data_IF_943913858121
#
_entry.id   IF_943913858121
#
_cell.length_a   1.000
_cell.length_b   1.000
_cell.length_c   1.000
_cell.angle_alpha   90.00
_cell.angle_beta   90.00
_cell.angle_gamma   90.00
#
_symmetry.space_group_name_H-M   'P 1'
#
loop_
_entity.id
_entity.type
_entity.pdbx_description
1 polymer ?
#
# COMPACT_ATOMS: atom_id res chain seq x y z
N UNK A 1 10.25 16.57 12.77
CA UNK A 1 10.25 16.61 11.18
C UNK A 1 10.19 15.01 11.30
N UNK A 2 8.58 14.90 10.66
CA UNK A 2 8.36 13.71 10.25
C UNK A 2 9.17 13.05 8.84
N UNK A 3 9.83 11.81 9.20
CA UNK A 3 10.31 10.85 8.50
C UNK A 3 9.42 9.97 7.28
N UNK A 4 9.80 10.06 5.95
CA UNK A 4 9.10 9.38 5.01
C UNK A 4 8.98 7.29 5.85
N UNK A 5 7.16 7.01 5.47
CA UNK A 5 7.42 5.64 5.93
C UNK A 5 5.94 4.70 5.20
N UNK A 6 6.72 3.49 5.56
CA UNK A 6 5.55 2.47 4.84
C UNK A 6 4.76 1.69 5.77
N UNK A 7 3.47 1.71 5.39
CA UNK A 7 2.75 0.82 6.83
C UNK A 7 2.45 -0.18 5.32
N UNK A 8 2.86 -1.51 6.02
CA UNK A 8 2.31 -2.70 5.05
C UNK A 8 1.52 -3.72 5.64
N UNK A 9 0.71 -4.55 4.47
CA UNK A 9 0.11 -5.57 4.69
C UNK A 9 1.18 -6.58 3.76
N UNK A 10 1.54 -7.88 4.34
CA UNK A 10 1.88 -9.08 3.53
C UNK A 10 1.45 -10.19 3.65
N UNK A 11 1.70 -11.02 3.20
CA UNK A 11 1.19 -12.48 2.75
C UNK A 11 1.40 -13.27 4.20
N UNK A 12 1.81 -12.55 5.34
CA UNK A 12 2.00 -13.38 6.61
C UNK A 12 3.36 -13.77 6.52
N UNK A 13 4.56 -13.96 5.31
CA UNK A 13 5.75 -14.52 5.48
C UNK A 13 6.84 -13.96 6.13
N UNK A 14 6.21 -12.82 6.79
CA UNK A 14 7.61 -12.12 7.34
C UNK A 14 7.08 -12.16 8.94
N UNK A 15 8.29 -12.54 9.51
CA UNK A 15 7.79 -12.62 10.89
C UNK A 15 7.94 -11.98 11.99
N UNK A 16 8.22 -10.45 11.64
CA UNK A 16 7.48 -9.24 12.21
C UNK A 16 6.41 -8.57 12.15
N UNK A 17 5.76 -9.24 11.38
CA UNK A 17 4.20 -9.09 11.29
C UNK A 17 3.14 -9.49 12.80
N UNK A 18 2.55 -8.20 13.73
CA UNK A 18 2.34 -7.72 14.65
C UNK A 18 0.93 -8.68 14.53
N UNK A 19 0.32 -8.57 13.12
CA UNK A 19 -0.71 -9.15 13.04
C UNK A 19 -1.09 -10.91 12.72
N UNK A 20 -1.35 -12.19 13.64
CA UNK A 20 -1.21 -13.15 13.10
C UNK A 20 -1.96 -13.87 12.55
N UNK A 21 -3.03 -12.56 11.83
CA UNK A 21 -3.85 -13.32 10.74
C UNK A 21 -4.08 -12.18 9.78
N UNK A 22 -2.61 -12.19 8.93
CA UNK A 22 -2.83 -11.13 8.00
C UNK A 22 -3.90 -11.99 6.81
N UNK A 23 -4.75 -11.24 6.10
CA UNK A 23 -5.70 -11.51 5.04
C UNK A 23 -5.29 -11.98 4.08
N UNK A 24 -3.55 -11.65 3.59
CA UNK A 24 -2.72 -11.48 1.94
C UNK A 24 -2.09 -13.42 2.42
N UNK A 25 -2.11 -13.94 1.43
CA UNK A 25 -2.75 -13.67 -0.17
C UNK A 25 -4.26 -13.42 0.10
N UNK A 26 -4.38 -12.96 -1.01
CA UNK A 26 -6.02 -12.66 -0.94
C UNK A 26 -6.35 -12.87 -2.55
N UNK A 27 -7.64 -13.52 -2.27
CA UNK A 27 -8.20 -13.65 -4.02
C UNK A 27 -8.91 -12.45 -4.48
N UNK A 28 -8.45 -11.64 -5.41
CA UNK A 28 -9.89 -10.36 -5.83
C UNK A 28 -10.61 -10.75 -6.23
N UNK A 29 -11.43 -10.52 -5.96
CA UNK A 29 -13.14 -10.49 -6.55
C UNK A 29 -13.84 -9.27 -6.94
N UNK A 30 -15.17 -9.07 -6.90
CA UNK A 30 -15.83 -7.81 -6.71
C UNK A 30 -15.76 -7.34 -5.06
N UNK A 31 -15.56 -6.38 -4.78
CA UNK A 31 -15.31 -5.62 -3.52
C UNK A 31 -14.66 -6.73 -2.21
N UNK A 32 -13.57 -6.92 -2.94
CA UNK A 32 -12.99 -7.29 -2.13
C UNK A 32 -12.31 -6.64 -0.50
N UNK A 33 -12.16 -6.85 0.77
CA UNK A 33 -11.85 -6.17 1.49
C UNK A 33 -10.24 -6.23 2.49
N UNK A 34 -9.62 -5.51 2.16
CA UNK A 34 -8.28 -5.48 3.30
C UNK A 34 -8.36 -4.25 4.19
N UNK A 35 -7.71 -4.57 5.16
CA UNK A 35 -7.66 -2.89 6.68
C UNK A 35 -6.46 -3.23 6.76
N UNK A 36 -5.89 -1.71 7.07
CA UNK A 36 -4.57 -1.51 7.05
C UNK A 36 -4.69 -0.32 8.24
N UNK A 37 -4.11 -0.77 8.86
CA UNK A 37 -3.62 0.35 10.50
C UNK A 37 -2.83 1.35 10.00
N UNK A 38 -3.20 2.88 10.45
CA UNK A 38 -2.04 3.64 10.13
C UNK A 38 -2.23 4.23 11.71
N UNK A 39 -0.92 4.52 12.06
CA UNK A 39 -0.66 5.34 13.71
C UNK A 39 -0.91 6.44 13.46
N UNK A 40 -0.07 6.95 11.95
CA UNK A 40 -0.03 8.54 11.82
C UNK A 40 -1.33 9.20 11.74
N UNK A 41 -1.37 10.07 12.17
CA UNK A 41 -2.59 11.54 11.82
C UNK A 41 -2.05 12.28 10.62
N UNK A 42 -2.63 11.76 9.38
CA UNK A 42 -1.60 12.25 8.12
C UNK A 42 -2.36 13.38 7.69
N UNK A 43 -3.68 13.45 8.40
CA UNK A 43 -4.12 15.67 7.93
C UNK A 43 -3.44 16.30 9.25
N UNK A 44 -3.29 15.98 10.47
CA UNK A 44 -2.12 17.00 11.21
C UNK A 44 -1.24 16.82 10.55
N UNK A 45 -0.31 15.57 9.64
CA UNK A 45 0.59 15.67 9.25
C UNK A 45 1.33 16.34 8.27
N UNK A 46 0.07 17.00 7.59
CA UNK A 46 0.05 17.15 6.20
C UNK A 46 1.82 16.60 5.56
N UNK A 47 1.42 15.44 4.95
CA UNK A 47 2.56 14.14 3.69
C UNK A 47 2.57 15.29 2.52
N UNK A 48 3.66 15.29 1.90
CA UNK A 48 3.60 15.73 0.75
C UNK A 48 2.87 14.71 -0.16
N UNK A 49 3.08 13.59 -0.28
CA UNK A 49 2.34 12.62 -0.96
C UNK A 49 2.27 11.60 -0.11
N UNK A 50 1.15 10.85 -0.49
CA UNK A 50 0.57 9.49 -0.04
C UNK A 50 0.73 8.40 -1.37
N UNK A 51 0.87 7.45 -1.22
CA UNK A 51 0.97 6.62 -2.60
C UNK A 51 0.53 5.04 -1.97
N UNK A 52 -0.60 4.09 -2.40
CA UNK A 52 -0.78 3.07 -2.00
C UNK A 52 -0.45 2.01 -3.11
N UNK A 53 1.14 1.43 -2.81
CA UNK A 53 1.63 0.72 -3.73
C UNK A 53 1.02 -1.20 -3.30
N UNK A 54 0.46 -1.75 -4.59
CA UNK A 54 -0.20 -3.04 -4.58
C UNK A 54 0.45 -3.68 -5.66
N UNK A 55 0.88 -5.13 -4.93
CA UNK A 55 1.53 -6.13 -5.62
C UNK A 55 0.77 -7.29 -5.79
N UNK A 56 0.23 -7.73 -6.76
CA UNK A 56 -0.26 -9.11 -6.94
C UNK A 56 0.34 -9.78 -8.24
N UNK A 57 -0.29 -11.10 -8.52
CA UNK A 57 0.44 -12.54 -8.75
C UNK A 57 0.68 -12.41 -10.36
N UNK A 58 -0.18 -11.33 -10.85
CA UNK A 58 -0.04 -11.04 -12.21
C UNK A 58 -0.18 -9.76 -12.76
N UNK A 59 -0.08 -9.22 -14.01
CA UNK A 59 -0.37 -8.03 -14.69
C UNK A 59 -1.78 -7.75 -15.10
N UNK A 60 -2.58 -7.55 -14.09
CA UNK A 60 -3.99 -6.81 -14.76
C UNK A 60 -4.60 -5.96 -14.15
N UNK A 61 -5.49 -5.52 -14.74
CA UNK A 61 -5.85 -4.19 -14.36
C UNK A 61 -7.23 -4.82 -12.73
N UNK A 62 -7.34 -3.37 -11.93
CA UNK A 62 -8.14 -3.79 -10.64
C UNK A 62 -8.21 -2.49 -10.60
N UNK A 63 -9.75 -2.06 -9.53
CA UNK A 63 -9.70 -0.86 -8.90
C UNK A 63 -9.94 -0.94 -7.79
N UNK A 64 -9.52 0.24 -7.42
CA UNK A 64 -8.85 0.40 -5.43
C UNK A 64 -9.63 1.42 -5.23
N UNK A 65 -10.47 1.45 -3.54
CA UNK A 65 -10.81 2.65 -3.34
C UNK A 65 -10.75 2.63 -2.10
N UNK A 66 -10.34 3.99 -0.94
CA UNK A 66 -9.72 3.74 0.16
C UNK A 66 -10.84 4.36 1.34
N UNK A 67 -11.46 3.91 2.35
CA UNK A 67 -12.38 4.63 3.04
C UNK A 67 -13.66 5.00 1.94
N UNK A 68 -13.93 4.40 0.79
CA UNK A 68 -15.24 4.39 0.23
C UNK A 68 -14.41 5.84 -1.34
N UNK A 69 -13.38 6.46 -1.27
CA UNK A 69 -13.02 7.21 -2.27
C UNK A 69 -12.02 6.44 -2.88
N UNK A 70 -12.85 6.36 -4.07
CA UNK A 70 -12.03 5.77 -5.75
C UNK A 70 -10.25 6.22 -5.62
N UNK A 71 -9.47 5.76 -6.05
CA UNK A 71 -7.94 6.26 -6.05
C UNK A 71 -8.19 6.43 -7.33
N UNK A 72 -7.10 7.35 -7.62
CA UNK A 72 -6.10 7.20 -9.15
C UNK A 72 -5.35 6.41 -9.41
N UNK A 73 -4.78 5.65 -10.57
CA UNK A 73 -3.72 4.94 -10.67
C UNK A 73 -2.51 5.71 -11.28
N UNK A 74 -1.57 5.83 -11.09
CA UNK A 74 -0.18 6.52 -11.16
C UNK A 74 0.96 5.99 -11.68
N UNK A 75 1.81 6.27 -11.96
CA UNK A 75 3.36 5.90 -11.97
C UNK A 75 4.10 6.57 -11.44
N UNK A 76 4.70 5.29 -10.29
CA UNK A 76 5.97 6.15 -9.28
C UNK A 76 6.84 4.93 -8.99
N UNK A 77 7.87 5.26 -8.42
CA UNK A 77 8.58 4.21 -8.51
C UNK A 77 8.77 3.61 -7.37
N UNK A 78 8.88 2.45 -7.50
CA UNK A 78 8.64 1.39 -6.09
C UNK A 78 10.00 1.66 -5.15
N UNK A 79 10.10 2.02 -4.17
CA UNK A 79 11.39 2.33 -2.72
C UNK A 79 12.44 1.15 -2.88
N UNK A 80 13.06 1.91 -3.53
CA UNK A 80 14.16 0.73 -3.46
C UNK A 80 15.05 -0.03 -2.13
N UNK A 81 14.91 0.84 -1.37
CA UNK A 81 15.80 0.62 -0.19
C UNK A 81 14.81 -0.48 0.71
N UNK A 82 13.27 -0.41 0.38
CA UNK A 82 12.74 -1.47 0.39
C UNK A 82 12.77 -2.61 -0.04
N UNK A 83 12.83 -2.35 -1.35
CA UNK A 83 13.78 -4.14 -2.16
C UNK A 83 14.88 -4.76 -1.63
N UNK A 84 15.93 -3.53 -1.03
CA UNK A 84 16.82 -4.54 0.06
C UNK A 84 16.45 -5.07 0.66
N UNK A 85 15.76 -4.48 1.82
CA UNK A 85 15.08 -5.25 2.86
C UNK A 85 14.27 -6.50 2.94
N UNK A 86 13.87 -6.75 1.56
CA UNK A 86 12.84 -7.41 1.41
C UNK A 86 13.26 -8.80 0.32
N UNK A 87 14.35 -8.41 0.00
CA UNK A 87 15.09 -9.40 -1.16
C UNK A 87 14.14 -9.09 -1.98
N UNK A 88 13.88 -8.46 -2.27
CA UNK A 88 12.53 -8.72 -3.65
C UNK A 88 13.64 -7.73 -4.45
N UNK A 89 14.53 -8.30 -5.65
CA UNK A 89 15.30 -7.28 -6.79
C UNK A 89 14.55 -6.35 -7.62
N UNK A 90 13.01 -7.41 -7.96
CA UNK A 90 12.63 -6.54 -8.99
C UNK A 90 10.76 -6.21 -8.33
N UNK A 91 10.57 -5.26 -8.42
CA UNK A 91 8.86 -5.15 -7.41
C UNK A 91 8.24 -6.00 -8.74
N UNK A 92 7.73 -7.22 -8.98
CA UNK A 92 7.13 -7.48 -10.08
C UNK A 92 5.30 -7.30 -9.61
N UNK A 93 5.01 -6.63 -10.83
CA UNK A 93 2.87 -6.34 -10.73
C UNK A 93 2.88 -5.51 -9.59
N UNK A 94 3.51 -4.06 -9.60
CA UNK A 94 3.24 -3.77 -8.89
C UNK A 94 2.60 -2.26 -9.12
N UNK A 95 1.45 -2.17 -8.84
CA UNK A 95 0.32 -0.74 -9.03
C UNK A 95 0.46 0.12 -8.26
N UNK A 96 0.35 1.15 -8.60
CA UNK A 96 0.45 1.97 -7.29
C UNK A 96 -0.90 3.18 -8.02
N UNK A 97 -1.40 4.02 -6.94
CA UNK A 97 -2.44 4.46 -6.91
C UNK A 97 -1.82 6.41 -5.82
N UNK A 98 -2.29 7.16 -6.32
CA UNK A 98 -2.06 8.45 -5.65
C UNK A 98 -3.72 8.47 -4.37
N UNK A 99 -2.99 9.09 -3.18
CA UNK A 99 -4.33 8.67 -2.21
C UNK A 99 -4.23 10.02 -1.76
N UNK A 100 -5.23 10.54 -2.12
CA UNK A 100 -5.64 12.19 -0.89
C UNK A 100 -5.37 11.81 0.48
N UNK A 101 -4.76 12.70 1.04
CA UNK A 101 -4.34 12.65 2.56
C UNK A 101 -5.58 12.48 3.32
N UNK A 102 -6.46 13.55 3.13
CA UNK A 102 -7.77 13.31 4.19
C UNK A 102 -8.78 12.84 3.92
N UNK A 103 -8.38 11.57 2.78
CA UNK A 103 -9.22 10.18 2.57
C UNK A 103 -8.47 9.52 3.79
N UNK A 104 -7.40 9.45 4.05
CA UNK A 104 -6.90 8.74 5.13
C UNK A 104 -7.23 8.58 6.65
N UNK A 105 -7.74 7.39 7.53
CA UNK A 105 -7.70 8.20 9.12
C UNK A 105 -6.98 7.64 10.03
N UNK A 106 -6.54 7.83 10.94
CA UNK A 106 -5.55 7.23 12.24
C UNK A 106 -6.64 6.15 12.52
N UNK A 107 -5.71 5.10 12.48
CA UNK A 107 -6.86 3.81 12.56
C UNK A 107 -6.82 2.52 11.58
N UNK A 108 -7.55 1.82 11.88
CA UNK A 108 -8.01 1.19 10.73
C UNK A 108 -8.64 1.92 9.17
N UNK A 109 -7.84 1.65 8.70
CA UNK A 109 -8.24 2.25 6.51
C UNK A 109 -8.90 0.69 6.23
N UNK A 110 -10.04 1.15 5.36
CA UNK A 110 -10.88 0.31 4.67
C UNK A 110 -10.91 0.24 3.20
N UNK A 111 -9.67 -0.91 2.66
CA UNK A 111 -9.32 -0.76 1.41
C UNK A 111 -10.07 -1.51 0.57
N UNK A 112 -10.78 -1.28 -0.35
CA UNK A 112 -11.87 -2.15 -1.36
C UNK A 112 -11.05 -2.45 -2.88
N UNK A 113 -11.04 -3.50 -3.24
CA UNK A 113 -10.61 -3.88 -4.47
C UNK A 113 -11.50 -4.71 -5.27
N UNK A 114 -11.26 -4.00 -6.80
CA UNK A 114 -12.58 -5.26 -7.61
C UNK A 114 -11.53 -5.42 -9.03
N UNK A 115 -11.70 -6.45 -9.36
CA UNK A 115 -11.25 -6.95 -10.78
C UNK A 115 -11.84 -7.59 -11.37
N UNK A 116 -12.23 -8.03 -12.66
CA UNK A 116 -12.92 -8.54 -13.62
C UNK A 116 -12.14 -10.21 -14.19
N UNK A 117 -11.06 -9.79 -13.78
CA UNK A 117 -9.85 -11.18 -14.29
C UNK A 117 -10.15 -12.23 -12.84
N UNK A 118 -9.41 -13.14 -13.77
CA UNK A 118 -9.79 -14.47 -12.57
C UNK A 118 -8.44 -14.74 -11.96
N UNK A 119 -8.31 -15.32 -10.93
CA UNK A 119 -6.78 -15.64 -10.26
C UNK A 119 -6.11 -14.46 -10.19
N UNK A 120 -6.77 -13.43 -9.97
CA UNK A 120 -6.20 -11.99 -9.82
C UNK A 120 -5.53 -12.39 -7.87
N UNK A 121 -4.83 -12.55 -7.19
CA UNK A 121 -4.41 -12.85 -6.36
C UNK A 121 -3.26 -11.51 -5.52
N UNK A 122 -4.41 -10.86 -4.70
CA UNK A 122 -3.12 -9.70 -3.90
C UNK A 122 -2.41 -9.90 -2.94
N UNK A 123 -1.11 -9.88 -3.01
CA UNK A 123 0.40 -10.11 -2.19
C UNK A 123 0.88 -9.47 -1.07
N UNK A 124 1.06 -7.68 -1.33
CA UNK A 124 1.08 -7.16 -1.19
C UNK A 124 0.41 -5.54 -0.88
N UNK A 125 0.19 -4.90 0.29
CA UNK A 125 -0.75 -3.67 0.49
C UNK A 125 0.50 -2.71 0.66
N UNK A 126 1.15 -1.48 0.32
CA UNK A 126 1.88 -0.72 1.03
C UNK A 126 1.42 0.78 0.78
N UNK A 127 1.43 1.39 1.80
CA UNK A 127 0.52 2.51 1.91
C UNK A 127 2.27 3.60 2.26
N UNK A 128 2.49 4.76 1.62
CA UNK A 128 4.14 5.03 1.88
C UNK A 128 3.45 6.70 2.37
N UNK A 129 4.14 6.83 2.83
CA UNK A 129 3.41 8.54 3.53
C UNK A 129 4.89 9.27 3.36
N UNK A 130 4.98 10.07 2.44
CA UNK A 130 6.28 11.42 2.10
C UNK A 130 5.94 12.32 2.66
N UNK A 131 7.12 12.57 3.43
CA UNK A 131 7.13 13.87 4.25
C UNK A 131 7.70 14.85 3.40
N UNK A 132 9.11 14.22 2.68
CA UNK A 132 10.10 15.30 2.23
C UNK A 132 10.95 14.46 1.14
N UNK A 133 11.89 14.98 0.41
CA UNK A 133 12.30 13.86 -0.75
C UNK A 133 12.93 12.89 -0.46
N UNK A 134 13.44 11.88 -0.92
CA UNK A 134 14.32 10.84 -0.48
C UNK A 134 15.35 10.89 -0.17
N UNK A 135 16.60 12.15 -0.78
CA UNK A 135 17.43 12.63 0.10
C UNK A 135 17.47 12.96 1.15
N UNK A 136 16.56 13.17 1.48
CA UNK A 136 16.34 14.62 2.75
C UNK A 136 16.03 13.33 4.16
N UNK A 137 15.06 12.47 3.56
CA UNK A 137 14.08 11.95 4.60
C UNK A 137 14.91 10.12 4.29
N UNK A 138 14.74 9.56 3.40
CA UNK A 138 14.71 8.01 3.06
C UNK A 138 13.23 7.40 3.20
N UNK A 139 13.03 6.64 2.49
CA UNK A 139 12.07 5.89 2.63
C UNK A 139 12.46 5.15 3.63
N UNK A 140 13.43 4.65 4.67
CA UNK A 140 13.43 4.31 5.76
C UNK A 140 14.75 4.69 6.30
#
# INVERSE_FOLDING_TARGET
>A
RKRNKIYALSDGASSYELTPNSPLPLLIQQNTEAGIFIGDDVNADEPQEVILFIRTNKKDSFSVSINGSALQQINADYPRLYDKLTGIKEPQHVTAFIVPANVVIQGNNKIVFSASANELILQRVELALKYGSVEECGYF
#
